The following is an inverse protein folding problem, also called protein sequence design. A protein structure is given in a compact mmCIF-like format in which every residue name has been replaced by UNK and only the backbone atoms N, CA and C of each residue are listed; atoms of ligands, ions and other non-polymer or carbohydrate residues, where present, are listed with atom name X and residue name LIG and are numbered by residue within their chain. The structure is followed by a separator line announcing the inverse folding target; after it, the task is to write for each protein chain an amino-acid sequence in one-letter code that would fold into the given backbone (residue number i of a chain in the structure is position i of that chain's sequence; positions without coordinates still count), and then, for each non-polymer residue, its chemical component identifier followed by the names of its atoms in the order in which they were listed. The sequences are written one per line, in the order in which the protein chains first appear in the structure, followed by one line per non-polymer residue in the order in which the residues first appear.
data_IF_549604525594
#
_entry.id   IF_549604525594
#
_cell.length_a   1.000
_cell.length_b   1.000
_cell.length_c   1.000
_cell.angle_alpha   90.00
_cell.angle_beta   90.00
_cell.angle_gamma   90.00
#
_symmetry.space_group_name_H-M   'P 1'
#
loop_
_entity.id
_entity.type
_entity.pdbx_description
1 polymer ?
#
# COMPACT_ATOMS: atom_id res chain seq x y z
N UNK A 1 -19.26 67.06 15.45
CA UNK A 1 -18.31 66.50 15.92
C UNK A 1 -19.19 65.12 15.66
N UNK A 2 -19.28 64.39 14.49
CA UNK A 2 -19.51 63.21 14.60
C UNK A 2 -18.45 62.13 14.38
N UNK A 3 -18.08 61.47 15.15
CA UNK A 3 -16.90 60.44 15.21
C UNK A 3 -17.42 59.53 14.37
N UNK A 4 -16.92 58.55 13.16
CA UNK A 4 -17.05 57.25 12.76
C UNK A 4 -15.97 56.33 13.16
N UNK A 5 -16.65 55.22 14.16
CA UNK A 5 -16.06 54.36 13.96
C UNK A 5 -16.14 52.94 13.52
N UNK A 6 -14.77 53.23 12.67
CA UNK A 6 -14.60 52.19 11.57
C UNK A 6 -14.63 50.87 12.32
N UNK A 7 -15.35 49.97 12.40
CA UNK A 7 -15.36 48.63 12.90
C UNK A 7 -14.85 47.84 11.64
N UNK A 8 -13.63 47.23 11.83
CA UNK A 8 -12.38 46.08 10.69
C UNK A 8 -12.80 44.99 11.20
N UNK A 9 -14.07 44.34 10.81
CA UNK A 9 -13.88 43.09 11.21
C UNK A 9 -12.73 42.17 10.57
N UNK A 10 -11.69 41.39 11.48
CA UNK A 10 -10.67 40.56 10.82
C UNK A 10 -11.60 39.40 10.68
N UNK A 11 -11.81 39.15 9.44
CA UNK A 11 -12.40 37.78 8.95
C UNK A 11 -10.69 36.86 8.96
N UNK A 12 -10.79 36.26 10.13
CA UNK A 12 -9.73 35.09 10.23
C UNK A 12 -10.63 33.95 9.29
N UNK A 13 -9.85 34.14 8.39
CA UNK A 13 -10.17 32.75 7.64
C UNK A 13 -8.94 31.82 7.63
N UNK A 14 -9.55 30.53 8.26
CA UNK A 14 -8.68 29.34 9.13
C UNK A 14 -8.83 28.37 7.46
N UNK A 15 -7.23 28.51 7.45
CA UNK A 15 -6.96 27.71 6.10
C UNK A 15 -6.83 26.43 6.95
N UNK A 16 -7.99 25.10 6.92
CA UNK A 16 -7.67 24.13 7.29
C UNK A 16 -6.80 23.62 6.20
N UNK A 17 -5.45 23.33 6.67
CA UNK A 17 -4.60 22.52 5.94
C UNK A 17 -5.13 20.91 5.89
N UNK A 18 -5.23 20.90 4.95
CA UNK A 18 -5.71 19.51 4.62
C UNK A 18 -4.03 19.30 4.77
N UNK A 19 -3.92 18.14 5.73
CA UNK A 19 -2.65 17.32 5.59
C UNK A 19 -3.29 15.87 4.81
N UNK A 20 -2.56 15.00 3.78
CA UNK A 20 -3.06 14.64 3.32
C UNK A 20 -2.28 13.02 4.48
N UNK A 21 -3.29 12.61 5.17
CA UNK A 21 -3.24 11.06 6.11
C UNK A 21 -2.99 9.99 4.94
N UNK A 22 -2.01 9.27 5.62
CA UNK A 22 -1.78 7.87 4.54
C UNK A 22 -2.57 6.38 5.42
N UNK A 23 -3.11 5.64 4.77
CA UNK A 23 -3.65 3.88 5.55
C UNK A 23 -2.66 3.55 6.62
N UNK A 24 -1.39 3.78 6.43
CA UNK A 24 -0.35 3.33 7.36
C UNK A 24 -0.64 4.59 8.69
N UNK A 25 -0.69 5.74 8.46
CA UNK A 25 -0.86 6.48 9.71
C UNK A 25 -2.15 6.43 10.40
N UNK A 26 -3.11 5.52 9.50
CA UNK A 26 -4.67 5.73 10.47
C UNK A 26 -5.06 4.57 11.34
N UNK A 27 -5.62 4.52 12.26
CA UNK A 27 -6.37 3.45 13.21
C UNK A 27 -7.30 2.86 12.63
N UNK A 28 -7.23 1.56 12.19
CA UNK A 28 -8.08 0.91 11.69
C UNK A 28 -9.09 -0.13 12.14
N UNK A 29 -10.23 -0.40 12.26
CA UNK A 29 -10.52 -1.77 13.18
C UNK A 29 -10.50 -3.19 12.73
N UNK A 30 -9.61 -4.04 13.24
CA UNK A 30 -9.23 -5.15 12.76
C UNK A 30 -8.52 -6.52 13.89
N UNK A 31 -8.34 -7.26 13.18
CA UNK A 31 -7.89 -8.11 13.97
C UNK A 31 -6.38 -8.75 13.81
N UNK A 32 -5.40 -9.16 14.80
CA UNK A 32 -4.03 -9.91 14.64
C UNK A 32 -4.36 -11.36 14.91
N UNK A 33 -3.52 -11.81 13.80
CA UNK A 33 -3.73 -13.85 14.63
C UNK A 33 -1.92 -13.81 14.53
N UNK A 34 -1.58 -14.14 15.87
CA UNK A 34 -0.04 -14.15 16.51
C UNK A 34 0.21 -15.63 15.92
N UNK A 35 1.60 -15.66 15.83
CA UNK A 35 1.86 -17.30 15.70
C UNK A 35 1.81 -18.31 16.47
N UNK A 36 1.53 -18.34 17.59
CA UNK A 36 0.68 -18.52 18.44
C UNK A 36 -0.21 -19.47 18.81
N UNK A 37 -1.42 -18.36 17.80
CA UNK A 37 -2.71 -18.78 17.10
C UNK A 37 -3.69 -17.90 18.16
N UNK A 38 -3.23 -17.02 19.02
CA UNK A 38 -3.84 -15.77 19.76
C UNK A 38 -4.66 -15.10 19.08
N UNK A 39 -5.30 -14.44 18.97
CA UNK A 39 -6.22 -13.34 17.92
C UNK A 39 -6.60 -12.62 19.07
N UNK A 40 -6.03 -11.30 18.64
CA UNK A 40 -6.71 -9.80 19.44
C UNK A 40 -7.33 -9.40 18.18
N UNK A 41 -8.19 -8.50 18.83
CA UNK A 41 -8.93 -7.51 18.19
C UNK A 41 -9.30 -6.28 18.43
N UNK A 42 -8.94 -5.37 17.82
CA UNK A 42 -8.73 -3.56 18.39
C UNK A 42 -8.28 -2.77 16.92
N UNK A 43 -8.27 -1.68 17.13
CA UNK A 43 -7.53 -0.53 16.08
C UNK A 43 -6.41 -0.69 16.12
N UNK A 44 -5.92 -1.20 14.84
CA UNK A 44 -4.64 -1.10 14.39
C UNK A 44 -4.18 -0.45 13.81
N UNK A 45 -3.05 -0.20 13.95
CA UNK A 45 -2.00 0.50 12.98
C UNK A 45 -0.60 0.11 12.70
N UNK A 46 -0.43 0.13 11.22
CA UNK A 46 0.54 -0.47 10.54
C UNK A 46 2.22 0.23 9.94
N UNK A 47 2.86 -0.21 10.42
CA UNK A 47 4.26 0.44 9.54
C UNK A 47 5.10 -1.06 8.82
N UNK A 48 4.67 -0.97 7.67
CA UNK A 48 5.82 -1.82 6.77
C UNK A 48 6.97 -1.62 6.54
N UNK A 49 7.60 -0.26 6.90
CA UNK A 49 8.88 -0.12 6.71
C UNK A 49 9.74 -0.77 7.58
N UNK A 50 9.48 -0.40 9.40
CA UNK A 50 9.79 -1.26 10.13
C UNK A 50 9.21 -2.73 10.37
N UNK A 51 8.28 -2.92 9.63
CA UNK A 51 7.27 -4.51 9.69
C UNK A 51 6.84 -4.69 10.89
N UNK A 52 6.31 -3.75 11.72
CA UNK A 52 6.01 -3.46 13.14
C UNK A 52 3.95 -3.00 12.84
N UNK A 53 3.42 -3.88 13.79
CA UNK A 53 2.02 -3.22 14.09
C UNK A 53 2.13 -2.49 15.52
N UNK A 54 0.75 -2.13 15.76
CA UNK A 54 0.24 -1.14 17.03
C UNK A 54 -0.72 -1.52 17.07
N UNK A 55 -1.49 -2.02 18.17
CA UNK A 55 -2.95 -2.47 18.17
C UNK A 55 -3.55 -2.09 19.82
N UNK A 56 -4.54 -1.34 19.44
CA UNK A 56 -5.41 -0.39 21.14
C UNK A 56 -6.09 -1.73 21.49
N UNK A 57 -6.04 -1.79 22.64
CA UNK A 57 -7.22 -2.80 23.11
C UNK A 57 -7.70 -2.26 24.56
N UNK A 58 -8.90 -2.07 24.54
CA UNK A 58 -9.02 -1.32 25.85
C UNK A 58 -8.39 -0.37 26.46
N UNK A 59 -7.69 0.68 25.84
CA UNK A 59 -6.61 2.20 25.99
C UNK A 59 -5.22 2.34 25.99
N UNK A 60 -5.22 -0.12 25.86
CA UNK A 60 -3.68 0.05 26.18
C UNK A 60 -3.37 -0.34 24.76
N UNK A 61 -2.10 0.75 24.29
CA UNK A 61 -1.67 -0.33 23.18
C UNK A 61 -0.43 -1.02 23.22
N UNK A 62 -0.22 -2.16 22.37
CA UNK A 62 0.34 -3.10 21.91
C UNK A 62 1.65 -3.27 21.04
N UNK A 63 2.79 -3.89 21.02
CA UNK A 63 3.58 -3.52 19.15
C UNK A 63 3.73 -4.52 19.34
N UNK A 64 3.67 -5.70 17.92
CA UNK A 64 4.08 -6.91 17.51
C UNK A 64 4.90 -6.46 16.31
N UNK A 65 6.12 -7.21 16.14
CA UNK A 65 6.76 -7.06 14.79
C UNK A 65 6.14 -8.35 14.16
N UNK A 66 6.60 -8.44 12.71
CA UNK A 66 6.46 -9.40 11.83
C UNK A 66 6.85 -10.96 12.32
N UNK A 67 7.81 -11.09 13.09
CA UNK A 67 8.24 -12.21 13.81
C UNK A 67 6.86 -12.78 14.41
N UNK A 68 6.28 -11.97 15.28
CA UNK A 68 5.35 -12.49 16.33
C UNK A 68 3.55 -13.09 15.34
N UNK A 69 3.83 -12.20 14.03
CA UNK A 69 2.36 -11.90 13.52
C UNK A 69 2.37 -12.99 12.60
N UNK A 70 1.02 -13.64 12.32
CA UNK A 70 0.96 -14.86 11.42
C UNK A 70 0.33 -13.93 10.25
N UNK A 71 -0.69 -13.34 10.78
CA UNK A 71 -1.48 -12.13 9.90
C UNK A 71 -1.83 -11.35 10.84
N UNK A 72 -2.63 -9.97 10.19
CA UNK A 72 -3.53 -9.36 10.14
C UNK A 72 -4.34 -8.70 9.11
N UNK A 73 -5.78 -8.60 9.12
CA UNK A 73 -6.80 -8.06 8.62
C UNK A 73 -7.34 -6.36 9.46
N UNK A 74 -7.13 -5.65 8.36
CA UNK A 74 -8.01 -4.50 8.73
C UNK A 74 -8.82 -4.41 7.66
N UNK A 75 -10.11 -2.88 8.20
CA UNK A 75 -10.91 -2.32 7.77
C UNK A 75 -10.25 -1.55 7.16
N UNK A 76 -10.07 -0.91 6.11
CA UNK A 76 -9.75 0.55 5.87
C UNK A 76 -10.64 1.16 4.78
N UNK A 77 -11.07 2.11 5.88
CA UNK A 77 -12.24 3.07 5.41
C UNK A 77 -11.79 3.83 3.99
N UNK A 78 -10.66 4.31 4.08
CA UNK A 78 -10.26 5.25 3.00
C UNK A 78 -10.53 4.52 1.36
N UNK A 79 -10.50 3.33 1.87
CA UNK A 79 -10.93 2.56 0.02
C UNK A 79 -12.37 1.49 0.61
N UNK A 80 -12.43 1.83 1.36
CA UNK A 80 -13.85 1.16 2.18
C UNK A 80 -13.98 -0.57 2.02
N UNK A 81 -12.80 -1.23 2.17
CA UNK A 81 -12.67 -2.42 1.91
C UNK A 81 -11.72 -3.21 3.29
N UNK A 82 -12.11 -4.63 3.41
CA UNK A 82 -10.88 -5.34 4.23
C UNK A 82 -9.47 -5.67 3.43
N UNK A 83 -8.38 -5.34 4.21
CA UNK A 83 -7.47 -5.64 3.51
C UNK A 83 -6.53 -6.31 4.07
N UNK A 84 -5.90 -7.71 3.66
CA UNK A 84 -5.29 -8.47 4.53
C UNK A 84 -3.94 -8.62 4.23
N UNK A 85 -2.79 -8.85 5.51
CA UNK A 85 -1.38 -8.52 5.60
C UNK A 85 -0.93 -10.22 6.17
N UNK A 86 -0.12 -10.80 5.52
CA UNK A 86 0.50 -11.49 6.14
C UNK A 86 2.54 -11.64 6.66
N UNK A 87 2.43 -12.00 7.40
CA UNK A 87 3.94 -11.91 7.83
C UNK A 87 4.72 -13.36 7.28
N UNK A 88 5.63 -12.81 6.03
CA UNK A 88 5.88 -13.97 4.79
C UNK A 88 7.78 -14.00 4.83
N UNK A 89 8.39 -14.81 5.33
CA UNK A 89 9.81 -15.04 5.13
C UNK A 89 10.01 -14.84 3.79
N UNK A 90 10.92 -13.86 3.81
CA UNK A 90 11.18 -12.91 2.88
C UNK A 90 13.05 -13.10 2.40
N UNK A 91 13.77 -13.92 1.58
CA UNK A 91 15.57 -12.94 1.79
C UNK A 91 15.56 -11.79 0.95
N UNK A 92 16.26 -10.83 1.95
CA UNK A 92 16.92 -9.79 1.88
C UNK A 92 18.24 -10.27 1.52
N UNK A 93 18.76 -11.35 1.65
CA UNK A 93 20.90 -11.32 1.49
C UNK A 93 20.30 -12.65 1.38
N UNK A 94 21.56 -13.04 0.27
CA UNK A 94 21.54 -14.54 0.29
C UNK A 94 21.67 -15.25 1.24
N UNK A 95 20.78 -16.20 1.44
CA UNK A 95 20.97 -17.21 2.50
C UNK A 95 20.17 -17.05 4.06
N UNK A 96 19.78 -15.31 4.16
CA UNK A 96 19.18 -15.01 5.10
C UNK A 96 18.22 -14.03 4.94
N UNK A 97 16.76 -14.80 5.06
CA UNK A 97 15.47 -14.74 5.44
C UNK A 97 14.69 -13.62 6.56
N UNK A 98 13.90 -13.10 6.64
CA UNK A 98 13.48 -12.89 7.96
C UNK A 98 11.60 -12.28 7.31
N UNK A 99 10.76 -12.60 8.32
CA UNK A 99 9.37 -12.39 8.44
C UNK A 99 9.01 -10.90 7.85
N UNK A 100 8.68 -10.33 6.53
CA UNK A 100 7.79 -8.95 6.34
C UNK A 100 6.73 -9.22 6.27
N UNK A 101 5.94 -8.03 6.61
CA UNK A 101 4.66 -7.79 6.32
C UNK A 101 3.82 -7.62 5.24
N UNK A 102 3.36 -8.57 4.31
CA UNK A 102 3.05 -7.96 2.83
C UNK A 102 1.48 -8.10 2.52
N UNK A 103 1.27 -6.82 2.00
CA UNK A 103 -0.52 -7.16 1.96
C UNK A 103 -0.77 -8.38 0.67
N UNK A 104 -1.95 -9.27 0.78
CA UNK A 104 -2.36 -9.73 -0.19
C UNK A 104 -3.01 -9.43 -1.12
N UNK A 105 -2.82 -8.87 -2.34
CA UNK A 105 -4.10 -7.97 -3.36
C UNK A 105 -4.84 -8.93 -4.12
N UNK A 106 -4.34 -10.35 -3.90
CA UNK A 106 -4.57 -11.60 -4.72
C UNK A 106 -4.19 -13.11 -4.42
N UNK A 107 -4.72 -14.06 -4.07
CA UNK A 107 -4.55 -15.29 -3.20
C UNK A 107 -4.73 -16.67 -4.63
N UNK A 108 -4.15 -16.93 -4.97
CA UNK A 108 -3.70 -18.21 -6.29
C UNK A 108 -2.74 -18.93 -5.97
N UNK A 109 -2.80 -20.03 -7.54
CA UNK A 109 -1.47 -20.10 -7.89
C UNK A 109 -0.56 -19.45 -8.12
N UNK A 110 -0.58 -17.89 -8.23
CA UNK A 110 0.40 -17.20 -8.48
C UNK A 110 -0.52 -16.22 -7.98
N UNK A 111 0.09 -15.85 -6.25
CA UNK A 111 -0.47 -14.84 -5.38
C UNK A 111 0.24 -13.02 -6.01
N UNK A 112 -0.20 -12.37 -5.68
CA UNK A 112 0.32 -11.26 -6.30
C UNK A 112 0.10 -10.36 -4.50
N UNK A 113 1.00 -10.14 -4.00
CA UNK A 113 1.48 -9.28 -2.62
C UNK A 113 2.14 -7.86 -3.07
N UNK A 114 1.74 -7.21 -2.12
CA UNK A 114 2.07 -5.35 -2.27
C UNK A 114 2.50 -5.26 -0.88
N UNK A 115 3.46 -3.93 -0.93
CA UNK A 115 4.17 -3.30 0.21
C UNK A 115 3.81 -1.93 0.01
N UNK A 116 3.56 -0.94 0.82
CA UNK A 116 3.45 0.52 0.82
C UNK A 116 4.14 1.35 1.47
N UNK A 117 4.63 2.34 1.18
CA UNK A 117 5.75 2.96 1.55
C UNK A 117 5.30 4.16 1.32
N UNK A 118 5.55 5.45 2.21
CA UNK A 118 5.12 6.72 1.81
C UNK A 118 6.33 7.16 1.40
N UNK A 119 6.75 7.78 0.11
CA UNK A 119 7.69 8.53 -0.33
C UNK A 119 7.87 10.01 -0.78
N UNK A 120 8.63 10.71 -0.51
CA UNK A 120 8.84 12.16 -1.06
C UNK A 120 9.64 12.45 -2.74
N UNK A 121 8.79 12.79 -3.34
CA UNK A 121 9.54 13.07 -4.43
C UNK A 121 9.17 14.80 -4.87
N UNK A 122 10.54 15.29 -5.60
CA UNK A 122 10.42 16.39 -5.79
C UNK A 122 9.80 16.37 -7.75
N UNK A 123 8.61 17.50 -7.53
CA UNK A 123 8.07 17.73 -8.85
C UNK A 123 8.38 19.31 -8.93
N UNK A 124 8.37 19.39 -10.44
CA UNK A 124 8.87 20.73 -11.23
C UNK A 124 7.55 21.54 -11.16
N UNK A 125 7.28 22.85 -10.13
CA UNK A 125 5.82 23.36 -10.57
C UNK A 125 6.58 25.09 -11.14
N UNK A 126 6.07 25.60 -12.22
CA UNK A 126 5.91 26.43 -12.86
C UNK A 126 4.86 27.76 -12.43
N UNK A 127 5.66 28.63 -11.69
CA UNK A 127 4.47 29.48 -11.21
C UNK A 127 4.57 30.86 -12.08
N UNK A 128 3.48 30.74 -12.77
CA UNK A 128 3.00 32.10 -13.85
C UNK A 128 3.21 33.39 -13.09
N UNK A 129 3.33 33.57 -12.05
CA UNK A 129 3.39 34.69 -11.04
C UNK A 129 4.84 35.46 -10.54
N UNK A 130 5.69 34.47 -10.77
CA UNK A 130 7.44 34.44 -10.82
C UNK A 130 7.72 33.94 -12.06
N UNK A 131 7.51 34.00 -13.04
CA UNK A 131 8.00 32.98 -14.69
C UNK A 131 9.09 32.29 -14.19
N UNK A 132 8.44 31.67 -13.02
CA UNK A 132 10.26 30.83 -12.59
C UNK A 132 9.66 29.38 -12.22
N UNK A 133 10.56 28.41 -12.86
CA UNK A 133 9.77 26.60 -11.89
C UNK A 133 10.55 26.70 -10.77
N UNK A 134 10.07 26.73 -9.80
CA UNK A 134 10.28 26.37 -8.45
C UNK A 134 10.27 24.58 -8.09
N UNK A 135 10.76 24.32 -7.82
CA UNK A 135 10.65 22.88 -7.33
C UNK A 135 10.03 22.32 -5.81
N UNK A 136 8.69 21.75 -5.93
CA UNK A 136 7.97 21.69 -4.93
C UNK A 136 8.12 19.96 -4.22
N UNK A 137 8.28 20.05 -3.17
CA UNK A 137 8.55 18.46 -2.55
C UNK A 137 7.09 18.13 -2.08
N UNK A 138 6.55 16.74 -2.63
CA UNK A 138 5.48 16.10 -2.19
C UNK A 138 5.23 14.38 -1.60
N UNK A 139 4.72 14.14 -0.71
CA UNK A 139 4.71 12.99 -0.28
C UNK A 139 3.53 12.19 -0.98
N UNK A 140 4.13 11.17 -1.57
CA UNK A 140 2.93 10.48 -2.14
C UNK A 140 3.13 8.90 -1.75
N UNK A 141 1.78 7.93 -1.63
CA UNK A 141 1.67 6.56 -1.47
C UNK A 141 2.86 6.05 -2.72
N UNK A 142 3.55 4.97 -2.33
CA UNK A 142 4.18 4.13 -3.60
C UNK A 142 3.78 2.79 -3.26
N UNK A 143 4.03 1.77 -4.19
CA UNK A 143 3.77 0.51 -3.49
C UNK A 143 4.89 -0.54 -4.62
N UNK A 144 5.26 -1.43 -3.82
CA UNK A 144 6.08 -2.41 -5.03
C UNK A 144 5.38 -3.71 -4.56
N UNK A 145 5.26 -4.29 -5.53
CA UNK A 145 4.83 -5.40 -5.78
C UNK A 145 5.66 -6.43 -5.93
N UNK A 146 5.30 -7.88 -5.51
CA UNK A 146 5.84 -9.19 -5.49
C UNK A 146 4.80 -10.40 -5.94
N UNK A 147 5.67 -11.34 -6.54
CA UNK A 147 4.71 -12.54 -7.14
C UNK A 147 5.12 -13.58 -6.19
N UNK A 148 4.30 -14.60 -5.93
CA UNK A 148 4.55 -15.49 -4.62
C UNK A 148 3.82 -17.00 -5.40
N UNK A 149 4.57 -17.82 -5.92
CA UNK A 149 4.20 -18.80 -6.47
C UNK A 149 3.92 -20.17 -5.64
N UNK A 150 3.32 -21.52 -5.47
CA UNK A 150 3.30 -22.13 -4.56
C UNK A 150 4.22 -23.08 -4.07
N UNK A 151 5.36 -22.90 -5.10
CA UNK A 151 6.44 -23.36 -4.53
C UNK A 151 7.63 -22.35 -3.71
N UNK A 152 6.85 -21.47 -3.25
CA UNK A 152 7.57 -20.45 -2.53
C UNK A 152 8.71 -19.34 -3.13
N UNK A 153 8.47 -19.63 -4.34
CA UNK A 153 9.26 -18.71 -5.55
C UNK A 153 8.87 -17.46 -5.13
N UNK A 154 9.77 -16.27 -4.67
CA UNK A 154 9.52 -15.12 -4.49
C UNK A 154 10.12 -14.21 -5.12
N UNK A 155 9.13 -13.05 -5.92
CA UNK A 155 9.75 -12.24 -7.13
C UNK A 155 9.59 -10.74 -7.05
N UNK A 156 10.09 -10.09 -6.73
CA UNK A 156 9.99 -8.66 -6.58
C UNK A 156 9.75 -8.03 -8.27
N UNK A 157 8.66 -7.33 -8.23
CA UNK A 157 8.42 -6.74 -9.62
C UNK A 157 8.61 -5.26 -9.78
N UNK A 158 9.24 -4.65 -11.06
CA UNK A 158 9.94 -4.18 -11.35
C UNK A 158 8.93 -3.02 -11.94
N UNK A 159 7.67 -3.54 -11.97
CA UNK A 159 6.53 -2.97 -12.97
C UNK A 159 6.93 -3.05 -14.05
N UNK A 160 7.65 -4.01 -14.84
CA UNK A 160 8.24 -3.96 -16.61
C UNK A 160 7.18 -4.77 -17.22
N UNK A 161 6.89 -4.87 -18.20
CA UNK A 161 6.00 -5.47 -19.25
C UNK A 161 6.67 -6.71 -19.31
N UNK A 162 7.95 -7.02 -19.74
CA UNK A 162 8.52 -7.86 -20.28
C UNK A 162 8.81 -8.73 -18.94
N UNK A 163 8.99 -8.56 -17.36
CA UNK A 163 9.32 -9.21 -16.36
C UNK A 163 7.90 -9.75 -15.92
N UNK A 164 6.69 -9.20 -16.18
CA UNK A 164 5.14 -9.64 -16.33
C UNK A 164 5.26 -10.41 -17.31
N UNK A 165 5.57 -11.14 -18.32
CA UNK A 165 5.23 -11.55 -19.46
C UNK A 165 5.97 -12.82 -18.77
N UNK A 166 7.54 -12.93 -18.20
CA UNK A 166 8.15 -13.94 -17.75
C UNK A 166 8.18 -14.69 -16.60
N UNK A 167 7.25 -13.72 -15.84
CA UNK A 167 6.43 -14.77 -14.59
C UNK A 167 5.23 -15.45 -14.82
N UNK A 168 4.32 -14.86 -15.63
CA UNK A 168 3.52 -15.46 -16.21
C UNK A 168 3.27 -16.00 -17.90
N UNK A 169 4.97 -16.85 -17.93
CA UNK A 169 5.48 -17.17 -19.32
C UNK A 169 4.22 -18.52 -19.93
N UNK A 170 3.57 -19.19 -18.57
CA UNK A 170 3.05 -20.13 -18.97
C UNK A 170 1.47 -20.08 -19.96
N UNK A 171 1.33 -18.93 -19.83
CA UNK A 171 0.12 -18.02 -20.45
C UNK A 171 0.36 -16.57 -20.74
N UNK A 172 1.17 -16.66 -21.85
CA UNK A 172 1.73 -15.65 -22.15
C UNK A 172 1.12 -15.14 -23.05
N UNK A 173 1.02 -15.33 -24.14
CA UNK A 173 0.10 -14.88 -25.58
C UNK A 173 -1.27 -14.86 -25.17
N UNK A 174 -2.11 -15.32 -24.06
CA UNK A 174 -3.11 -15.09 -23.30
C UNK A 174 -3.31 -13.72 -22.46
N UNK A 175 -2.56 -13.68 -21.86
CA UNK A 175 -2.03 -12.47 -21.16
C UNK A 175 -1.94 -10.88 -21.83
N UNK A 176 -0.93 -11.60 -23.29
CA UNK A 176 -0.46 -10.31 -24.02
C UNK A 176 -1.86 -9.50 -24.52
N UNK A 177 -2.77 -11.04 -24.80
CA UNK A 177 -3.89 -10.48 -25.53
C UNK A 177 -4.80 -9.85 -24.50
N UNK A 178 -5.06 -10.15 -23.14
CA UNK A 178 -5.86 -9.61 -22.26
C UNK A 178 -5.53 -8.08 -21.83
N UNK A 179 -4.66 -8.09 -21.32
CA UNK A 179 -3.66 -6.60 -21.51
C UNK A 179 -3.92 -5.87 -22.13
N UNK A 180 -4.43 -6.18 -23.60
CA UNK A 180 -4.06 -4.91 -24.99
C UNK A 180 -5.90 -4.67 -25.06
N UNK A 181 -6.38 -5.97 -25.31
CA UNK A 181 -7.72 -5.65 -24.90
C UNK A 181 -8.95 -5.02 -23.99
N UNK A 182 -8.06 -5.39 -22.75
CA UNK A 182 -9.15 -4.53 -22.05
C UNK A 182 -8.67 -3.46 -21.45
N UNK A 183 -6.97 -2.76 -21.99
CA UNK A 183 -6.12 -1.55 -21.80
C UNK A 183 -5.26 -1.67 -20.89
N UNK A 184 -5.14 -2.33 -20.18
CA UNK A 184 -4.48 -2.89 -18.83
C UNK A 184 -3.02 -2.08 -18.38
N UNK A 185 -3.14 -1.48 -17.51
CA UNK A 185 -1.74 -0.72 -17.03
C UNK A 185 -0.87 -1.74 -16.14
N UNK A 186 0.37 -2.24 -16.59
CA UNK A 186 1.23 -3.26 -15.62
C UNK A 186 1.98 -2.84 -14.66
N UNK A 187 1.66 -1.73 -14.31
CA UNK A 187 2.39 -0.83 -12.88
C UNK A 187 1.12 0.01 -12.29
N UNK A 188 0.11 -0.33 -12.53
CA UNK A 188 -1.28 -0.20 -11.54
C UNK A 188 -1.71 -1.45 -10.42
N UNK A 189 -1.84 -1.39 -9.43
CA UNK A 189 -2.40 -2.32 -8.27
C UNK A 189 -3.62 -3.03 -9.09
N UNK A 190 -4.97 -1.86 -9.27
CA UNK A 190 -6.12 -2.31 -9.62
C UNK A 190 -5.77 -3.71 -10.94
N UNK A 191 -5.30 -2.97 -12.04
CA UNK A 191 -5.06 -3.70 -12.87
C UNK A 191 -4.33 -4.98 -13.18
N UNK A 192 -2.88 -4.92 -12.05
CA UNK A 192 -2.01 -6.39 -11.64
C UNK A 192 -3.34 -7.17 -11.00
N UNK A 193 -3.91 -7.12 -10.19
CA UNK A 193 -5.28 -7.98 -9.23
C UNK A 193 -5.97 -8.50 -10.45
N UNK A 194 -6.35 -7.74 -11.54
CA UNK A 194 -7.13 -8.16 -12.84
C UNK A 194 -6.38 -9.30 -13.43
N UNK A 195 -5.44 -8.67 -14.40
CA UNK A 195 -4.37 -9.61 -14.39
C UNK A 195 -3.89 -10.83 -14.13
N UNK A 196 -3.64 -10.67 -12.40
CA UNK A 196 -3.16 -11.77 -11.62
C UNK A 196 -4.44 -13.21 -11.66
N UNK A 197 -5.26 -12.34 -11.45
CA UNK A 197 -6.61 -13.62 -11.12
C UNK A 197 -6.93 -14.19 -12.86
N UNK A 198 -7.28 -13.24 -13.90
CA UNK A 198 -7.28 -14.02 -15.15
C UNK A 198 -6.09 -14.76 -15.34
N UNK A 199 -4.78 -14.59 -14.74
CA UNK A 199 -3.77 -15.91 -15.25
C UNK A 199 -3.99 -17.23 -14.50
N UNK A 200 -4.62 -16.71 -13.44
CA UNK A 200 -5.23 -18.00 -12.30
C UNK A 200 -6.08 -18.67 -12.80
N UNK A 201 -7.22 -17.83 -13.36
CA UNK A 201 -8.62 -18.68 -14.05
C UNK A 201 -7.98 -19.35 -14.87
N UNK A 202 -6.56 -18.75 -15.58
CA UNK A 202 -6.01 -20.28 -16.74
C UNK A 202 -5.43 -20.79 -16.67
N UNK A 203 -5.03 -21.37 -15.34
CA UNK A 203 -4.25 -22.41 -14.74
C UNK A 203 -5.56 -23.37 -14.38
N UNK A 204 -6.22 -23.18 -13.77
CA UNK A 204 -7.31 -24.12 -13.20
C UNK A 204 -7.95 -24.74 -14.65
#
# INVERSE_FOLDING_TARGET
MRGVVLFSVIIMISLSTFSQEFPSELLHEGKVTLVNGDTLSGKIKYDLENDLIQIVINNTIQTFSARKIAFFSIYDISVEMYRTFYSIPYEIQPNYEIPLLFEVLHEGRLSLLAREAIVTETVPQYSYAYRSSMNMTRTKLAYEFYFLDQKGNFVKYDMKKPQLYEIMSRKEPQIKNYIKKNKLKTDSRRDLVRITAYYNALLE
#
